data_IF_291691225683
#
_entry.id   IF_291691225683
#
_cell.length_a   1.000
_cell.length_b   1.000
_cell.length_c   1.000
_cell.angle_alpha   90.00
_cell.angle_beta   90.00
_cell.angle_gamma   90.00
#
_symmetry.space_group_name_H-M   'P 1'
#
loop_
_entity.id
_entity.type
_entity.pdbx_description
1 polymer ?
#
# COMPACT_ATOMS: atom_id res chain seq x y z
N UNK A 1 37.41 15.54 -26.91
CA UNK A 1 37.02 14.40 -26.04
C UNK A 1 37.06 14.90 -24.27
N UNK A 2 35.53 14.62 -23.58
CA UNK A 2 35.68 14.34 -22.37
C UNK A 2 35.66 13.35 -21.28
N UNK A 3 36.67 12.44 -21.12
CA UNK A 3 36.00 11.15 -20.74
C UNK A 3 37.05 11.67 -19.19
N UNK A 4 36.41 11.64 -18.06
CA UNK A 4 36.62 11.47 -16.65
C UNK A 4 35.89 11.76 -15.31
N UNK A 5 34.61 12.60 -15.75
CA UNK A 5 33.98 13.12 -14.61
C UNK A 5 33.16 12.12 -13.55
N UNK A 6 33.02 10.68 -14.35
CA UNK A 6 31.46 9.97 -13.77
C UNK A 6 32.56 9.55 -12.65
N UNK A 7 33.96 8.66 -12.68
CA UNK A 7 34.44 7.98 -11.57
C UNK A 7 34.59 8.37 -9.98
N UNK A 8 34.68 10.14 -10.20
CA UNK A 8 35.12 10.29 -8.60
C UNK A 8 33.63 10.06 -7.80
N UNK A 9 32.20 10.50 -7.98
CA UNK A 9 31.26 10.18 -7.59
C UNK A 9 30.96 8.99 -7.06
N UNK A 10 31.59 7.61 -8.24
CA UNK A 10 30.96 6.12 -7.65
C UNK A 10 31.93 5.83 -6.38
N UNK A 11 33.02 6.03 -6.07
CA UNK A 11 33.88 5.82 -5.18
C UNK A 11 33.38 6.62 -4.22
N UNK A 12 32.88 7.47 -4.26
CA UNK A 12 32.43 8.20 -2.93
C UNK A 12 31.10 7.90 -2.21
N UNK A 13 30.22 7.31 -2.99
CA UNK A 13 29.27 6.60 -2.80
C UNK A 13 29.23 4.81 -2.50
N UNK A 14 30.53 4.50 -2.90
CA UNK A 14 30.96 3.00 -2.52
C UNK A 14 30.86 3.20 -1.33
N UNK A 15 32.16 4.07 -1.30
CA UNK A 15 32.76 4.25 0.31
C UNK A 15 31.68 4.67 1.88
N UNK A 16 31.01 5.33 1.16
CA UNK A 16 29.71 5.82 2.24
C UNK A 16 28.87 4.29 2.30
N UNK A 17 28.66 3.75 1.49
CA UNK A 17 27.77 2.50 1.53
C UNK A 17 28.56 0.90 2.45
N UNK A 18 29.43 1.19 2.26
CA UNK A 18 30.94 0.25 3.38
C UNK A 18 30.67 0.69 4.73
N UNK A 19 30.95 2.50 4.96
CA UNK A 19 30.43 2.80 5.96
C UNK A 19 29.46 2.75 6.99
N UNK A 20 28.02 2.78 6.10
CA UNK A 20 26.97 2.37 6.46
C UNK A 20 26.63 0.77 6.77
N UNK A 21 27.17 0.26 5.96
CA UNK A 21 27.31 -1.38 5.96
C UNK A 21 28.21 -1.75 7.37
N UNK A 22 28.65 -1.09 7.71
CA UNK A 22 29.70 -1.43 8.89
C UNK A 22 28.80 -0.82 10.56
N UNK A 23 27.75 -0.77 10.24
CA UNK A 23 26.68 0.09 10.80
C UNK A 23 26.74 1.18 12.28
N UNK A 24 27.93 1.93 12.03
CA UNK A 24 28.46 3.07 12.23
C UNK A 24 27.99 4.30 11.49
N UNK A 25 26.75 4.95 11.38
CA UNK A 25 25.93 5.95 11.48
C UNK A 25 26.85 7.15 11.67
N UNK A 26 27.48 7.66 12.87
CA UNK A 26 28.28 8.86 13.34
C UNK A 26 29.70 8.69 12.25
N UNK A 27 30.34 7.34 12.33
CA UNK A 27 31.47 7.69 11.01
C UNK A 27 31.23 7.40 10.21
N UNK A 28 30.05 7.14 9.22
CA UNK A 28 29.62 7.92 8.21
C UNK A 28 29.33 9.16 7.70
N UNK A 29 29.08 9.51 9.15
CA UNK A 29 28.74 11.46 9.14
C UNK A 29 29.77 12.10 9.13
N UNK A 30 30.87 11.83 10.30
CA UNK A 30 32.01 12.24 10.38
C UNK A 30 32.44 12.50 8.64
N UNK A 31 32.81 11.33 8.41
CA UNK A 31 33.23 11.17 7.04
C UNK A 31 32.69 11.77 5.52
N UNK A 32 31.55 11.63 5.96
CA UNK A 32 31.10 12.87 4.97
C UNK A 32 31.22 14.66 5.05
N UNK A 33 31.35 15.08 6.37
CA UNK A 33 31.50 16.10 6.82
C UNK A 33 33.14 16.43 6.69
N UNK A 34 33.85 15.89 6.98
CA UNK A 34 35.90 15.78 6.61
C UNK A 34 35.28 16.02 4.42
N UNK A 35 34.51 15.76 4.04
CA UNK A 35 34.70 15.54 2.59
C UNK A 35 34.00 16.85 2.43
N UNK A 36 33.37 17.43 2.75
CA UNK A 36 32.52 19.04 2.58
C UNK A 36 33.37 20.22 2.64
N UNK A 37 33.40 20.97 0.90
CA UNK A 37 34.29 21.90 0.78
C UNK A 37 35.45 21.43 -0.41
N UNK A 38 36.01 19.94 0.03
CA UNK A 38 37.11 19.81 -0.86
C UNK A 38 36.47 19.72 -2.43
N UNK A 39 35.59 19.55 -2.34
CA UNK A 39 34.95 19.08 -4.24
C UNK A 39 34.28 19.97 -4.61
N UNK A 40 34.56 21.12 -5.63
CA UNK A 40 33.78 22.19 -6.06
C UNK A 40 33.48 22.20 -7.37
N UNK A 41 32.43 21.18 -7.75
CA UNK A 41 31.94 21.33 -9.42
C UNK A 41 31.35 20.40 -9.73
N UNK A 42 30.01 20.74 -10.52
CA UNK A 42 28.89 20.01 -10.40
C UNK A 42 29.31 18.34 -11.64
N UNK A 43 28.84 17.53 -10.45
CA UNK A 43 27.26 17.29 -9.89
C UNK A 43 27.65 16.86 -8.64
N UNK A 44 28.62 17.11 -7.81
CA UNK A 44 28.55 17.12 -6.37
C UNK A 44 27.33 17.48 -5.03
N UNK A 45 26.53 18.06 -5.54
CA UNK A 45 25.85 19.06 -4.76
C UNK A 45 24.38 17.97 -4.63
N UNK A 46 24.17 16.92 -5.89
CA UNK A 46 23.17 16.02 -6.04
C UNK A 46 23.59 14.80 -5.28
N UNK A 47 25.16 14.26 -5.51
CA UNK A 47 25.50 13.17 -4.61
C UNK A 47 25.27 13.49 -3.43
N UNK A 48 25.67 14.85 -2.73
CA UNK A 48 26.00 15.10 -1.68
C UNK A 48 24.38 15.29 -0.80
N UNK A 49 22.92 15.29 -1.30
CA UNK A 49 22.14 15.20 -0.91
C UNK A 49 21.26 13.67 -0.71
N UNK A 50 22.07 13.25 -1.77
CA UNK A 50 21.72 12.08 -2.02
C UNK A 50 22.45 11.23 -0.58
N UNK A 51 23.65 11.24 -0.36
CA UNK A 51 24.15 10.55 0.55
C UNK A 51 23.63 11.32 2.24
N UNK A 52 23.41 12.02 2.01
CA UNK A 52 22.68 12.83 3.47
C UNK A 52 21.24 11.81 3.87
N UNK A 53 20.25 11.65 2.81
CA UNK A 53 19.19 11.01 2.32
C UNK A 53 19.48 9.45 3.29
N UNK A 54 20.50 9.00 2.84
CA UNK A 54 21.00 7.68 3.05
C UNK A 54 21.63 7.80 4.31
N UNK A 55 22.32 8.67 4.73
CA UNK A 55 22.56 9.03 6.73
C UNK A 55 20.91 8.91 7.03
N UNK A 56 20.51 9.74 6.79
CA UNK A 56 18.95 10.15 7.65
C UNK A 56 18.43 8.87 7.50
N UNK A 57 17.84 8.11 6.27
CA UNK A 57 17.75 6.65 6.21
C UNK A 57 18.33 5.76 7.20
N UNK A 58 19.41 5.18 7.38
CA UNK A 58 20.08 4.51 8.31
C UNK A 58 19.94 5.25 10.23
N UNK A 59 19.79 6.24 9.97
CA UNK A 59 19.46 7.14 11.18
C UNK A 59 17.82 6.80 11.63
N UNK A 60 16.78 5.87 10.92
CA UNK A 60 15.63 6.01 11.60
C UNK A 60 14.90 6.79 10.80
N UNK A 61 14.93 8.27 10.25
CA UNK A 61 14.39 9.08 9.69
C UNK A 61 14.04 8.95 8.60
N UNK A 62 13.01 7.48 8.19
CA UNK A 62 12.74 7.31 6.63
C UNK A 62 11.82 8.57 6.13
N UNK A 63 10.73 8.95 7.05
CA UNK A 63 10.35 10.14 6.09
C UNK A 63 11.10 11.34 5.78
N UNK A 64 11.64 11.53 6.17
CA UNK A 64 12.68 13.01 5.77
C UNK A 64 13.33 12.35 4.64
N UNK A 65 14.13 11.12 4.73
CA UNK A 65 14.60 10.61 3.64
C UNK A 65 14.16 10.45 2.38
N UNK A 66 12.59 10.22 2.51
CA UNK A 66 11.82 10.34 1.55
C UNK A 66 11.39 11.42 0.77
N UNK A 67 11.28 12.47 1.30
CA UNK A 67 11.44 13.66 0.78
C UNK A 67 12.33 14.00 0.24
N UNK A 68 13.58 13.85 0.67
CA UNK A 68 14.95 14.14 -0.11
C UNK A 68 15.02 13.38 -1.45
N UNK A 69 14.77 11.88 -1.30
CA UNK A 69 14.40 11.21 -2.54
C UNK A 69 13.35 11.79 -3.70
N UNK A 70 12.52 11.78 -3.18
CA UNK A 70 11.71 12.69 -4.27
C UNK A 70 11.78 14.10 -4.76
N UNK A 71 12.43 14.95 -4.35
CA UNK A 71 13.09 16.16 -5.01
C UNK A 71 14.03 15.81 -5.81
N UNK A 72 15.41 14.54 -4.92
CA UNK A 72 16.57 14.29 -5.72
C UNK A 72 15.66 13.74 -7.68
N UNK A 73 14.72 12.91 -7.77
CA UNK A 73 13.98 12.37 -8.75
C UNK A 73 13.46 13.75 -9.44
N UNK A 74 13.08 15.04 -9.24
CA UNK A 74 12.81 15.78 -9.85
C UNK A 74 14.13 16.75 -10.57
N UNK A 75 15.04 17.13 -9.47
CA UNK A 75 16.14 17.77 -9.65
C UNK A 75 17.49 17.20 -10.61
N UNK A 76 17.72 16.15 -10.25
CA UNK A 76 18.88 15.88 -10.36
C UNK A 76 19.19 15.58 -11.69
N UNK A 77 20.47 15.92 -12.57
CA UNK A 77 21.06 15.98 -13.50
C UNK A 77 21.26 14.45 -14.32
N UNK A 78 22.08 13.70 -12.86
CA UNK A 78 22.58 12.63 -13.08
C UNK A 78 21.39 11.37 -13.11
N UNK A 79 21.92 10.66 -14.72
CA UNK A 79 20.84 9.55 -14.57
C UNK A 79 21.20 8.36 -13.36
N UNK A 80 22.49 8.09 -12.90
CA UNK A 80 22.51 6.96 -12.16
C UNK A 80 22.43 7.69 -10.44
N UNK A 81 22.61 9.01 -10.31
CA UNK A 81 21.86 9.20 -9.18
C UNK A 81 20.34 9.28 -8.64
N UNK A 82 19.35 9.11 -9.93
CA UNK A 82 18.35 8.95 -10.25
C UNK A 82 17.92 7.73 -10.01
N UNK A 83 18.48 6.72 -10.52
CA UNK A 83 18.46 5.43 -10.04
C UNK A 83 18.93 4.82 -9.16
N UNK A 84 19.52 5.24 -8.24
CA UNK A 84 19.84 4.52 -6.97
C UNK A 84 18.98 5.60 -5.55
N UNK A 85 18.47 6.81 -5.80
CA UNK A 85 17.12 7.14 -5.64
C UNK A 85 15.70 6.46 -5.64
N UNK A 86 15.87 6.00 -6.82
CA UNK A 86 14.31 4.81 -6.55
C UNK A 86 14.76 3.88 -6.47
N UNK A 87 16.15 3.37 -6.55
CA UNK A 87 15.93 2.06 -5.47
C UNK A 87 15.91 2.40 -4.15
N UNK A 88 16.23 2.89 -3.50
CA UNK A 88 16.22 3.58 -2.29
C UNK A 88 14.95 3.89 -1.73
N UNK A 89 13.99 4.72 -2.55
CA UNK A 89 12.28 4.88 -2.40
C UNK A 89 12.17 3.73 -2.17
N UNK A 90 12.11 2.69 -3.13
CA UNK A 90 11.95 1.76 -3.24
C UNK A 90 11.45 0.98 -2.13
N UNK A 91 12.59 0.54 -1.30
CA UNK A 91 12.88 -0.10 -0.26
C UNK A 91 12.39 0.59 0.86
N UNK A 92 12.03 1.53 0.74
CA UNK A 92 10.82 2.08 1.72
C UNK A 92 9.71 2.06 1.76
N UNK A 93 9.09 2.39 0.49
CA UNK A 93 7.54 2.06 0.32
C UNK A 93 7.51 0.46 0.36
N UNK A 94 8.08 -0.37 0.13
CA UNK A 94 8.04 -1.94 0.05
C UNK A 94 8.04 -2.52 1.70
N UNK A 95 8.59 -1.65 2.27
CA UNK A 95 8.72 -1.67 3.92
C UNK A 95 7.41 -1.24 4.61
N UNK A 96 7.19 0.12 3.87
CA UNK A 96 5.95 0.46 4.48
C UNK A 96 4.63 -0.34 4.04
N UNK A 97 4.74 -0.88 2.64
CA UNK A 97 3.72 -2.01 2.26
C UNK A 97 3.08 -2.81 2.93
N UNK A 98 4.68 -3.74 3.31
CA UNK A 98 4.59 -4.94 4.27
C UNK A 98 4.59 -4.55 5.96
N UNK A 99 4.41 -3.71 6.42
CA UNK A 99 4.01 -3.16 7.73
C UNK A 99 2.62 -2.84 7.54
N UNK A 100 2.00 -2.60 6.77
CA UNK A 100 0.38 -2.48 6.55
C UNK A 100 0.01 -3.42 6.44
N UNK A 101 0.60 -4.82 5.50
CA UNK A 101 -0.22 -6.00 5.02
C UNK A 101 -0.11 -6.77 6.64
N UNK A 102 1.19 -6.42 7.27
CA UNK A 102 1.28 -7.40 8.76
C UNK A 102 0.51 -6.22 9.49
N UNK A 103 0.06 -4.89 9.62
CA UNK A 103 -1.27 -4.92 10.57
C UNK A 103 -2.64 -4.63 10.20
N UNK A 104 -2.91 -5.26 8.86
CA UNK A 104 -4.02 -5.62 8.47
C UNK A 104 -4.16 -7.23 8.83
N UNK A 105 -3.03 -7.61 8.58
CA UNK A 105 -2.95 -9.70 8.99
C UNK A 105 -3.42 -9.47 10.44
N UNK A 106 -2.64 -8.71 11.44
CA UNK A 106 -2.38 -8.72 12.83
C UNK A 106 -4.22 -8.77 12.85
N UNK A 107 -5.24 -7.64 12.48
CA UNK A 107 -6.22 -6.62 12.39
C UNK A 107 -6.99 -8.00 12.65
N UNK A 108 -6.58 -8.58 11.30
CA UNK A 108 -7.65 -10.07 10.86
C UNK A 108 -7.48 -10.82 11.72
N UNK A 109 -6.84 -11.39 12.27
CA UNK A 109 -6.46 -12.17 13.55
C UNK A 109 -7.24 -11.61 14.77
N UNK A 110 -6.85 -10.75 15.08
CA UNK A 110 -7.24 -10.20 16.32
C UNK A 110 -9.26 -10.16 16.47
N UNK A 111 -9.59 -9.55 14.86
CA UNK A 111 -10.83 -9.99 15.08
C UNK A 111 -11.14 -11.56 15.29
N UNK A 112 -11.41 -12.05 16.61
CA UNK A 112 -11.87 -13.23 16.40
C UNK A 112 -13.24 -13.71 15.33
N UNK A 113 -13.22 -14.94 15.18
CA UNK A 113 -13.85 -15.42 13.60
C UNK A 113 -15.00 -15.46 13.77
N UNK A 114 -15.49 -14.80 15.18
CA UNK A 114 -16.99 -15.09 15.33
C UNK A 114 -17.71 -13.42 15.47
N UNK A 115 -16.44 -12.61 15.38
CA UNK A 115 -17.53 -11.11 14.90
C UNK A 115 -17.92 -11.01 13.69
N UNK A 116 -19.59 -11.54 13.52
CA UNK A 116 -20.29 -11.36 12.24
C UNK A 116 -20.80 -9.79 12.44
N UNK A 117 -20.20 -9.31 10.92
CA UNK A 117 -21.07 -7.98 10.95
C UNK A 117 -21.86 -7.22 10.25
N UNK A 118 -22.80 -6.71 11.05
CA UNK A 118 -23.74 -6.38 10.34
C UNK A 118 -24.02 -4.95 9.36
N UNK A 119 -24.22 -5.21 8.04
CA UNK A 119 -24.34 -4.20 7.21
C UNK A 119 -26.18 -3.64 7.17
N UNK A 120 -26.44 -2.39 7.34
CA UNK A 120 -27.53 -2.11 7.56
C UNK A 120 -27.61 -1.29 6.18
N UNK A 121 -28.81 -1.54 4.82
CA UNK A 121 -28.77 -0.42 3.71
C UNK A 121 -30.28 0.22 3.96
N UNK A 122 -30.11 1.42 4.21
CA UNK A 122 -30.98 1.76 4.01
C UNK A 122 -31.76 2.31 2.34
N UNK A 123 -33.33 2.09 2.45
CA UNK A 123 -34.13 2.44 1.36
C UNK A 123 -33.57 3.14 0.08
N UNK A 124 -33.35 3.09 -0.76
CA UNK A 124 -32.99 4.17 -2.00
C UNK A 124 -34.11 4.18 -3.12
N UNK A 125 -34.19 5.28 -3.54
CA UNK A 125 -34.80 5.70 -4.80
C UNK A 125 -34.34 4.95 -5.99
N UNK A 126 -35.70 4.32 -6.52
CA UNK A 126 -35.76 3.87 -8.27
C UNK A 126 -34.47 4.27 -8.87
N UNK A 127 -34.52 5.70 -9.36
CA UNK A 127 -33.43 6.27 -9.91
C UNK A 127 -31.51 6.28 -9.43
N UNK A 128 -31.56 6.52 -8.55
CA UNK A 128 -30.12 5.50 -7.92
C UNK A 128 -29.59 4.71 -7.99
N UNK A 129 -30.68 3.33 -7.94
CA UNK A 129 -30.36 1.65 -7.83
C UNK A 129 -29.66 1.13 -8.82
N UNK A 130 -28.99 1.97 -10.06
CA UNK A 130 -28.00 0.94 -10.55
C UNK A 130 -27.22 1.66 -10.48
N UNK A 131 -26.91 3.04 -10.29
CA UNK A 131 -25.70 3.64 -10.02
C UNK A 131 -24.60 2.88 -8.83
N UNK A 132 -26.23 2.63 -7.83
CA UNK A 132 -25.68 2.78 -6.50
C UNK A 132 -24.94 0.83 -6.27
N UNK A 133 -25.61 -0.21 -7.61
CA UNK A 133 -25.43 -1.29 -7.51
C UNK A 133 -24.24 -1.96 -8.14
N UNK A 134 -24.11 -0.84 -9.43
CA UNK A 134 -22.30 -0.98 -9.86
C UNK A 134 -21.23 -0.51 -8.58
N UNK A 135 -21.20 0.69 -8.02
CA UNK A 135 -20.60 0.83 -7.32
C UNK A 135 -20.31 -0.22 -5.97
N UNK A 136 -21.61 -1.01 -5.37
CA UNK A 136 -21.66 -1.97 -4.65
C UNK A 136 -20.64 -3.29 -4.72
N UNK A 137 -21.19 -3.56 -6.46
CA UNK A 137 -20.37 -4.83 -6.86
C UNK A 137 -19.11 -4.21 -7.19
N UNK A 138 -18.06 -3.44 -7.39
CA UNK A 138 -17.17 -3.25 -7.16
C UNK A 138 -16.53 -3.56 -6.24
N UNK A 139 -16.79 -3.06 -4.66
CA UNK A 139 -17.22 -3.14 -3.65
C UNK A 139 -16.87 -4.35 -2.89
N UNK A 140 -17.33 -4.99 -2.87
CA UNK A 140 -18.14 -6.54 -2.40
C UNK A 140 -17.27 -7.73 -3.68
N UNK A 141 -16.68 -6.94 -4.81
CA UNK A 141 -16.42 -7.81 -6.38
C UNK A 141 -17.32 -8.76 -6.41
N UNK A 142 -18.57 -8.51 -6.87
CA UNK A 142 -19.23 -9.61 -7.47
C UNK A 142 -20.37 -8.97 -8.22
N UNK A 143 -21.22 -9.47 -9.00
CA UNK A 143 -21.71 -9.12 -10.20
C UNK A 143 -22.67 -8.07 -9.79
N UNK A 144 -22.99 -6.88 -10.77
CA UNK A 144 -24.02 -6.22 -10.58
C UNK A 144 -25.54 -5.99 -10.25
N UNK A 145 -25.71 -7.39 -11.01
CA UNK A 145 -27.02 -8.07 -10.76
C UNK A 145 -27.38 -8.85 -9.02
N UNK A 146 -26.43 -9.33 -8.42
CA UNK A 146 -26.15 -10.03 -6.88
C UNK A 146 -26.38 -8.64 -6.24
N UNK A 147 -25.65 -7.71 -7.29
CA UNK A 147 -25.23 -6.34 -5.97
C UNK A 147 -26.87 -5.71 -5.85
N UNK A 148 -27.29 -6.02 -6.94
CA UNK A 148 -28.79 -4.98 -6.72
C UNK A 148 -29.81 -5.53 -6.23
N UNK A 149 -29.99 -6.98 -6.08
CA UNK A 149 -30.33 -7.69 -4.67
C UNK A 149 -30.51 -7.14 -3.64
N UNK A 150 -29.21 -6.57 -2.51
CA UNK A 150 -29.08 -5.74 -1.78
C UNK A 150 -29.07 -5.06 -1.54
N UNK A 151 -30.11 -4.00 -2.37
CA UNK A 151 -30.06 -2.71 -2.36
C UNK A 151 -32.11 -2.78 -2.21
N UNK A 152 -32.43 -2.07 -0.95
CA UNK A 152 -34.16 -2.35 -0.93
C UNK A 152 -34.37 -0.83 -1.59
N UNK A 153 -36.15 -0.95 -2.09
CA UNK A 153 -36.36 0.19 -2.34
C UNK A 153 -37.71 0.64 -1.06
N UNK A 154 -37.76 -0.30 -0.29
CA UNK A 154 -39.11 -0.01 0.44
C UNK A 154 -39.10 0.00 2.16
N UNK A 155 -37.94 -0.89 2.42
CA UNK A 155 -37.42 -1.26 3.53
C UNK A 155 -36.16 -1.72 3.86
N UNK A 156 -35.45 -1.37 4.96
CA UNK A 156 -33.90 -1.26 5.54
C UNK A 156 -33.74 -2.58 5.25
N UNK A 157 -32.91 -3.10 4.92
CA UNK A 157 -32.19 -4.61 4.81
C UNK A 157 -30.76 -5.08 5.41
N UNK A 158 -30.87 -5.93 6.53
CA UNK A 158 -29.84 -6.26 6.96
C UNK A 158 -29.12 -7.32 6.30
N UNK A 159 -27.68 -7.06 5.77
CA UNK A 159 -26.62 -7.97 5.37
C UNK A 159 -25.89 -8.60 6.59
N UNK A 160 -25.89 -9.63 6.55
CA UNK A 160 -24.91 -10.64 7.19
C UNK A 160 -23.15 -10.61 6.27
N UNK A 161 -22.20 -10.13 6.89
CA UNK A 161 -21.12 -9.92 6.82
C UNK A 161 -20.80 -11.30 7.53
N UNK A 162 -20.21 -12.38 7.00
CA UNK A 162 -19.86 -13.59 7.86
C UNK A 162 -18.27 -13.32 7.84
N UNK A 163 -17.83 -13.95 8.50
CA UNK A 163 -16.07 -14.41 8.58
C UNK A 163 -15.72 -14.17 7.19
N UNK A 164 -14.86 -13.06 6.65
CA UNK A 164 -13.85 -13.52 5.33
C UNK A 164 -13.77 -14.75 5.21
N UNK A 165 -13.96 -15.06 3.70
CA UNK A 165 -13.22 -15.49 3.09
C UNK A 165 -14.22 -16.31 1.73
N UNK A 166 -14.84 -16.05 0.34
CA UNK A 166 -14.93 -16.77 -0.54
C UNK A 166 -16.54 -17.99 -0.05
N UNK A 167 -17.19 -17.31 0.27
CA UNK A 167 -18.37 -18.45 0.61
C UNK A 167 -19.49 -17.84 0.44
N UNK A 168 -20.63 -17.07 -0.13
CA UNK A 168 -22.22 -17.10 0.25
C UNK A 168 -22.54 -15.65 1.27
N UNK A 169 -22.38 -14.51 0.77
CA UNK A 169 -23.74 -13.85 1.35
C UNK A 169 -24.95 -14.51 1.23
N UNK A 170 -25.48 -14.53 2.58
CA UNK A 170 -26.95 -14.59 2.18
C UNK A 170 -27.78 -13.78 3.19
N UNK A 171 -28.92 -12.59 2.02
CA UNK A 171 -29.54 -11.60 2.27
C UNK A 171 -30.79 -12.05 3.20
N UNK A 172 -30.97 -11.73 4.41
CA UNK A 172 -32.12 -11.82 5.52
C UNK A 172 -33.20 -10.88 4.96
N UNK A 173 -34.34 -10.94 4.69
CA UNK A 173 -35.31 -9.93 4.52
C UNK A 173 -36.37 -10.20 6.07
N UNK A 174 -36.46 -8.93 5.78
CA UNK A 174 -37.89 -8.68 6.81
C UNK A 174 -39.27 -8.64 6.67
N UNK A 175 -39.88 -9.96 6.54
CA UNK A 175 -41.30 -9.94 5.90
C UNK A 175 -41.88 -10.03 7.24
N UNK A 176 -42.88 -9.00 7.15
CA UNK A 176 -44.49 -9.46 8.13
C UNK A 176 -44.83 -10.47 8.73
N UNK A 177 -44.23 -12.08 8.41
CA UNK A 177 -44.70 -13.47 8.60
C UNK A 177 -42.89 -13.83 8.74
N UNK A 178 -42.68 -13.50 10.39
CA UNK A 178 -41.43 -14.38 10.65
C UNK A 178 -39.65 -14.69 9.57
N UNK A 179 -38.87 -15.45 10.11
CA UNK A 179 -37.44 -15.02 9.54
C UNK A 179 -37.71 -16.03 8.61
N UNK A 180 -37.80 -16.13 7.38
CA UNK A 180 -37.61 -16.80 6.29
C UNK A 180 -36.47 -16.10 5.32
N UNK A 181 -35.56 -17.36 5.54
CA UNK A 181 -34.07 -16.82 4.44
C UNK A 181 -34.34 -17.64 3.41
N UNK A 182 -33.93 -16.35 2.19
CA UNK A 182 -34.23 -16.50 1.06
C UNK A 182 -32.83 -16.85 0.46
N UNK A 183 -32.32 -17.87 0.37
CA UNK A 183 -31.54 -18.60 -0.37
C UNK A 183 -31.52 -20.07 -0.35
N UNK A 184 -31.86 -20.70 -1.41
CA UNK A 184 -32.06 -22.06 -1.66
C UNK A 184 -30.16 -22.39 -1.73
N UNK A 185 -29.68 -23.69 -1.24
CA UNK A 185 -28.62 -23.88 -1.85
C UNK A 185 -28.72 -24.28 -2.76
N UNK A 186 -28.25 -24.50 -4.02
CA UNK A 186 -28.42 -25.31 -5.37
C UNK A 186 -27.49 -26.47 -4.53
N UNK A 187 -27.87 -27.80 -4.39
CA UNK A 187 -27.32 -28.96 -4.27
C UNK A 187 -27.53 -29.71 -5.76
N UNK A 188 -26.25 -29.62 -6.32
CA UNK A 188 -25.93 -30.83 -7.62
C UNK A 188 -26.27 -31.71 -6.71
N UNK A 189 -27.26 -33.20 -6.94
CA UNK A 189 -27.26 -33.84 -7.07
C UNK A 189 -26.36 -34.71 -7.72
N UNK A 190 -25.49 -35.68 -7.29
CA UNK A 190 -24.98 -37.05 -8.46
C UNK A 190 -25.78 -37.25 -8.79
N UNK A 191 -26.10 -37.80 -10.10
CA UNK A 191 -26.57 -39.16 -10.66
C UNK A 191 -25.99 -40.25 -10.12
N UNK A 192 -26.23 -41.25 -10.02
CA UNK A 192 -26.19 -42.47 -9.84
C UNK A 192 -27.05 -42.97 -10.99
N UNK A 193 -26.22 -43.68 -11.77
CA UNK A 193 -26.25 -44.71 -12.92
C UNK A 193 -26.03 -46.22 -12.52
#
# INVERSE_FOLDING_TARGET
MPAGRGHIGESFLEQLEAHLAAGDVATATFWLQSRLGQETGAPWPEIFQLAQARLQEAGGHTAAAEAVYRDLLKTAAIQKVRDRARAALQGILDREQQARQTAIAAAMTAMDAAQVGFLIVKPVAADRREDLARRLARFFQTDAVTAKTWLPVRHPKILRLGPSANSGYTAIGCGRRGWEPYAQPQRRSPRCR
#
